data_IF_172878340520
#
_entry.id   IF_172878340520
#
_cell.length_a   1.000
_cell.length_b   1.000
_cell.length_c   1.000
_cell.angle_alpha   90.00
_cell.angle_beta   90.00
_cell.angle_gamma   90.00
#
_symmetry.space_group_name_H-M   'P 1'
#
loop_
_entity.id
_entity.type
_entity.pdbx_description
1 polymer ?
#
# COMPACT_ATOMS: atom_id res chain seq x y z
N UNK A 1 22.27 -6.31 -1.98
CA UNK A 1 22.32 -5.92 -0.57
C UNK A 1 21.65 -6.81 0.22
N UNK A 2 20.35 -7.35 0.54
CA UNK A 2 20.15 -8.11 1.30
C UNK A 2 20.61 -9.37 1.19
N UNK A 3 21.14 -10.16 0.37
CA UNK A 3 22.35 -11.28 0.78
C UNK A 3 23.57 -11.00 1.13
N UNK A 4 23.80 -9.52 0.87
CA UNK A 4 24.96 -9.45 1.53
C UNK A 4 25.09 -8.93 2.97
N UNK A 5 24.17 -8.04 3.55
CA UNK A 5 24.06 -7.61 4.66
C UNK A 5 22.96 -7.80 5.69
N UNK A 6 22.19 -9.01 5.22
CA UNK A 6 21.09 -9.34 5.78
C UNK A 6 21.23 -10.48 5.73
N UNK A 7 20.13 -11.63 6.13
CA UNK A 7 20.24 -12.95 6.10
C UNK A 7 19.76 -13.46 4.20
N UNK A 8 19.31 -12.83 3.81
CA UNK A 8 18.08 -12.68 2.50
C UNK A 8 16.96 -12.06 2.06
N UNK A 9 16.86 -12.13 1.00
CA UNK A 9 15.75 -11.95 0.37
C UNK A 9 14.41 -12.12 1.55
N UNK A 10 13.53 -11.14 1.98
CA UNK A 10 12.30 -11.47 2.89
C UNK A 10 11.45 -11.98 2.30
N UNK A 11 11.36 -11.61 0.78
CA UNK A 11 9.91 -12.40 0.00
C UNK A 11 10.52 -12.21 -1.78
N UNK A 12 9.75 -12.50 -2.71
CA UNK A 12 10.04 -12.52 -4.28
C UNK A 12 10.13 -10.71 -4.26
N UNK A 13 11.08 -10.16 -4.71
CA UNK A 13 11.36 -8.71 -4.79
C UNK A 13 10.18 -8.62 -6.36
N UNK A 14 9.35 -7.20 -6.36
CA UNK A 14 8.70 -7.26 -7.37
C UNK A 14 9.14 -5.76 -8.33
N UNK A 15 9.48 -5.79 -9.23
CA UNK A 15 10.05 -4.70 -10.21
C UNK A 15 9.13 -4.28 -11.34
N UNK A 16 8.48 -3.82 -11.34
CA UNK A 16 7.06 -3.68 -12.01
C UNK A 16 7.27 -2.21 -12.93
N UNK A 17 6.96 -2.08 -14.35
CA UNK A 17 6.96 -0.93 -14.96
C UNK A 17 6.07 -0.95 -15.77
N UNK A 18 5.38 0.49 -16.13
CA UNK A 18 3.93 0.68 -17.32
C UNK A 18 3.27 -0.19 -16.55
N UNK A 19 2.67 -1.00 -17.78
CA UNK A 19 1.36 -1.93 -16.99
C UNK A 19 1.35 -2.57 -16.44
N UNK A 20 2.30 -3.10 -16.21
CA UNK A 20 2.82 -4.28 -15.19
C UNK A 20 2.76 -3.77 -13.68
N UNK A 21 2.97 -2.96 -13.35
CA UNK A 21 2.88 -1.97 -12.26
C UNK A 21 1.07 -2.10 -11.25
N UNK A 22 0.62 -2.41 -12.50
CA UNK A 22 -1.09 -2.72 -11.99
C UNK A 22 -0.92 -4.33 -11.90
N UNK A 23 0.06 -4.98 -12.02
CA UNK A 23 -0.23 -6.13 -11.42
C UNK A 23 -0.04 -6.15 -9.90
N UNK A 24 -0.36 -6.43 -9.07
CA UNK A 24 -0.14 -6.48 -7.45
C UNK A 24 1.53 -7.22 -7.50
N UNK A 25 1.38 -8.47 -7.71
CA UNK A 25 2.95 -8.63 -7.30
C UNK A 25 3.12 -9.19 -8.40
N UNK A 26 3.70 -8.96 -9.56
CA UNK A 26 4.72 -8.96 -11.11
C UNK A 26 6.18 -9.54 -9.97
N UNK A 27 6.15 -10.63 -10.08
CA UNK A 27 7.41 -11.16 -9.51
C UNK A 27 8.14 -12.15 -10.55
N UNK A 28 7.58 -12.12 -11.63
CA UNK A 28 8.26 -12.46 -13.12
C UNK A 28 9.65 -11.17 -13.78
N UNK A 29 9.47 -10.11 -13.01
CA UNK A 29 10.30 -9.12 -13.12
C UNK A 29 10.61 -9.09 -15.16
N UNK A 30 9.85 -9.51 -15.97
CA UNK A 30 10.31 -9.22 -17.00
C UNK A 30 9.47 -7.68 -17.48
N UNK A 31 9.85 -7.28 -18.79
CA UNK A 31 9.67 -6.01 -19.58
C UNK A 31 10.73 -5.20 -19.27
N UNK A 32 10.50 -4.23 -20.58
CA UNK A 32 11.62 -2.58 -20.41
C UNK A 32 10.85 -1.95 -19.82
N UNK A 33 12.16 -0.78 -19.10
CA UNK A 33 11.81 0.58 -18.62
C UNK A 33 11.86 1.31 -19.60
N UNK A 34 10.41 1.55 -19.98
CA UNK A 34 10.73 2.70 -20.69
C UNK A 34 11.03 4.39 -20.20
N UNK A 35 11.32 5.05 -20.72
CA UNK A 35 11.17 6.64 -20.83
C UNK A 35 9.78 7.09 -20.71
N UNK A 36 9.25 7.84 -19.69
CA UNK A 36 7.83 8.01 -19.30
C UNK A 36 7.46 6.59 -18.32
N UNK A 37 7.80 5.76 -18.32
CA UNK A 37 7.05 5.13 -17.37
C UNK A 37 7.29 5.25 -15.75
N UNK A 38 6.31 4.61 -15.20
CA UNK A 38 6.78 4.60 -13.69
C UNK A 38 7.23 3.21 -13.40
N UNK A 39 7.90 2.99 -12.40
CA UNK A 39 8.54 1.61 -11.68
C UNK A 39 8.26 1.76 -10.62
N UNK A 40 7.63 0.42 -9.88
CA UNK A 40 7.06 0.20 -8.84
C UNK A 40 8.33 -0.69 -8.64
N UNK A 41 8.98 -0.31 -7.07
CA UNK A 41 9.69 -1.40 -6.63
C UNK A 41 9.81 -1.75 -5.57
N UNK A 42 9.44 -3.25 -5.11
CA UNK A 42 9.08 -3.61 -3.66
C UNK A 42 9.92 -4.63 -3.31
N UNK A 43 10.88 -4.32 -2.24
CA UNK A 43 11.44 -5.67 -1.95
C UNK A 43 12.11 -4.99 -0.62
N UNK A 44 11.95 -6.62 0.43
CA UNK A 44 11.97 -6.59 1.29
C UNK A 44 13.41 -7.46 1.69
N UNK A 45 13.87 -7.19 3.32
CA UNK A 45 15.36 -8.22 3.53
C UNK A 45 14.81 -9.02 4.81
N UNK A 46 15.24 -9.89 4.88
CA UNK A 46 15.14 -10.65 6.44
C UNK A 46 16.37 -10.59 7.16
N UNK A 47 16.26 -9.99 8.40
CA UNK A 47 17.37 -9.18 9.45
C UNK A 47 17.71 -10.32 9.83
N UNK A 48 18.70 -10.03 11.00
CA UNK A 48 19.32 -11.07 11.65
C UNK A 48 18.50 -11.93 12.82
N UNK A 49 17.24 -10.86 13.26
CA UNK A 49 16.78 -11.48 14.34
C UNK A 49 15.47 -12.28 13.30
N UNK A 50 15.85 -12.56 12.11
CA UNK A 50 14.35 -13.42 11.17
C UNK A 50 13.41 -12.78 10.96
N UNK A 51 13.09 -11.26 11.48
CA UNK A 51 12.02 -10.71 10.94
C UNK A 51 12.00 -10.40 9.55
N UNK A 52 11.17 -9.78 8.95
CA UNK A 52 10.79 -9.11 7.17
C UNK A 52 11.00 -8.17 7.36
N UNK A 53 11.66 -7.26 6.18
CA UNK A 53 11.51 -5.90 6.10
C UNK A 53 10.45 -5.77 4.82
N UNK A 54 9.58 -4.67 4.85
CA UNK A 54 8.77 -4.22 3.46
C UNK A 54 8.61 -3.40 3.14
N UNK A 55 9.16 -3.02 1.83
CA UNK A 55 9.73 -1.13 1.24
C UNK A 55 8.88 -1.02 -0.15
N UNK A 56 8.04 -0.90 -0.41
CA UNK A 56 7.45 -0.20 -1.89
C UNK A 56 8.00 1.20 -2.19
N UNK A 57 8.43 1.56 -3.02
CA UNK A 57 8.48 2.81 -3.75
C UNK A 57 8.22 3.11 -5.31
N UNK A 58 7.47 3.95 -5.62
CA UNK A 58 6.97 4.33 -6.99
C UNK A 58 7.71 5.01 -7.23
N UNK A 59 8.81 5.51 -8.80
CA UNK A 59 9.89 5.91 -9.26
C UNK A 59 9.27 6.50 -11.07
N UNK A 60 9.76 7.72 -11.24
CA UNK A 60 9.67 7.75 -12.47
C UNK A 60 10.88 7.45 -12.96
N UNK A 61 11.04 6.32 -14.21
CA UNK A 61 11.95 5.55 -14.87
C UNK A 61 12.90 6.74 -15.14
N UNK A 62 12.59 8.00 -15.97
CA UNK A 62 13.11 9.07 -16.13
C UNK A 62 13.76 10.37 -15.29
N UNK A 63 13.21 9.75 -13.81
CA UNK A 63 13.54 10.62 -12.97
C UNK A 63 12.74 12.03 -12.51
N UNK A 64 11.68 12.15 -13.36
CA UNK A 64 10.87 13.11 -13.84
C UNK A 64 9.17 12.85 -13.68
N UNK A 65 8.46 13.38 -12.85
CA UNK A 65 7.00 12.80 -13.16
C UNK A 65 6.61 13.77 -13.81
N UNK A 66 5.36 13.23 -14.59
CA UNK A 66 4.55 14.09 -15.62
C UNK A 66 3.71 14.81 -14.45
N UNK A 67 2.53 15.84 -14.87
CA UNK A 67 1.15 16.69 -14.16
C UNK A 67 0.95 15.00 -13.77
N UNK A 68 0.38 14.86 -14.23
CA UNK A 68 -0.56 13.60 -13.88
C UNK A 68 0.19 12.20 -12.78
N UNK A 69 1.11 12.15 -13.29
CA UNK A 69 1.69 11.38 -12.58
C UNK A 69 2.12 11.60 -11.18
N UNK A 70 2.51 12.77 -10.66
CA UNK A 70 2.49 13.89 -9.82
C UNK A 70 1.24 13.86 -8.95
N UNK A 71 0.06 14.21 -9.96
CA UNK A 71 -1.04 14.11 -9.20
C UNK A 71 -1.21 12.91 -8.11
N UNK A 72 -1.28 12.09 -8.96
CA UNK A 72 -1.81 10.62 -8.14
C UNK A 72 -0.73 10.25 -7.17
N UNK A 73 0.43 10.65 -7.55
CA UNK A 73 1.69 10.10 -6.44
C UNK A 73 1.14 10.95 -5.05
N UNK A 74 0.83 12.06 -5.21
CA UNK A 74 0.51 13.17 -4.24
C UNK A 74 -0.18 12.68 -3.34
N UNK A 75 -1.43 12.51 -4.25
CA UNK A 75 -2.81 11.56 -3.29
C UNK A 75 -2.57 10.25 -2.43
N UNK A 76 -1.41 9.31 -2.97
CA UNK A 76 -1.72 8.58 -2.79
C UNK A 76 -0.08 8.61 -1.20
N UNK A 77 0.63 9.78 -1.69
CA UNK A 77 1.39 10.20 -0.18
C UNK A 77 0.42 10.58 0.48
N UNK A 78 -0.25 11.68 0.57
CA UNK A 78 -1.11 11.80 1.39
C UNK A 78 -2.24 11.04 2.20
N UNK A 79 -3.02 10.01 1.46
CA UNK A 79 -3.02 8.85 1.75
C UNK A 79 -1.79 7.79 3.00
N UNK A 80 -0.95 8.02 2.62
CA UNK A 80 0.40 7.00 3.34
C UNK A 80 0.19 8.14 4.93
N UNK A 81 0.45 8.97 4.50
CA UNK A 81 0.58 9.97 5.78
C UNK A 81 -0.52 10.01 6.83
N UNK A 82 -1.38 9.76 6.19
CA UNK A 82 -2.60 9.92 7.05
C UNK A 82 -3.06 8.54 7.59
N UNK A 83 -2.59 7.19 7.03
CA UNK A 83 -2.71 6.13 7.56
C UNK A 83 -1.44 5.92 8.39
N UNK A 84 -0.40 6.41 8.35
CA UNK A 84 0.68 6.88 9.60
C UNK A 84 0.22 7.36 10.63
N UNK A 85 -0.47 8.86 10.61
CA UNK A 85 -0.71 8.80 11.66
C UNK A 85 -1.82 8.50 12.72
N UNK A 86 -2.52 7.26 11.81
CA UNK A 86 -3.78 6.63 12.74
C UNK A 86 -2.87 5.62 13.49
N UNK A 87 -1.60 5.31 13.21
CA UNK A 87 -1.00 4.22 14.01
C UNK A 87 -0.38 4.45 15.59
N UNK A 88 -1.00 4.18 16.27
CA UNK A 88 -0.93 4.35 17.76
C UNK A 88 -1.18 3.33 18.90
N UNK A 89 -0.99 3.50 19.65
CA UNK A 89 -1.24 2.17 20.84
C UNK A 89 -2.73 2.86 21.33
N UNK A 90 -3.48 1.60 21.40
CA UNK A 90 -5.21 2.03 21.41
C UNK A 90 -6.50 1.99 20.00
N UNK A 91 -5.52 2.53 19.28
CA UNK A 91 -6.36 2.54 17.77
C UNK A 91 -6.99 1.12 17.29
N UNK A 92 -7.52 0.86 16.79
CA UNK A 92 -7.83 -0.29 15.77
C UNK A 92 -6.76 -0.39 14.46
N UNK A 93 -6.77 -1.68 14.81
CA UNK A 93 -5.69 -2.32 13.17
C UNK A 93 -6.59 -1.43 11.90
N UNK A 94 -7.80 -1.85 11.83
CA UNK A 94 -8.85 -1.18 10.77
C UNK A 94 -8.58 0.48 10.47
N UNK A 95 -8.66 1.33 11.46
CA UNK A 95 -8.38 2.05 11.62
C UNK A 95 -7.39 2.64 10.55
N UNK A 96 -6.47 2.39 10.43
CA UNK A 96 -5.41 2.74 9.59
C UNK A 96 -5.60 2.43 8.21
N UNK A 97 -6.46 1.71 7.86
CA UNK A 97 -7.03 1.57 6.69
C UNK A 97 -8.38 2.82 6.21
N UNK A 98 -8.65 2.66 7.31
CA UNK A 98 -9.88 3.94 6.99
C UNK A 98 -9.50 5.36 6.48
N UNK A 99 -8.33 5.55 7.52
CA UNK A 99 -7.72 6.65 7.12
C UNK A 99 -7.42 6.71 6.31
N UNK A 100 -6.47 5.90 5.29
CA UNK A 100 -6.01 6.21 3.94
C UNK A 100 -6.91 6.04 3.31
N UNK A 101 -8.01 5.24 3.26
CA UNK A 101 -8.89 4.95 1.74
C UNK A 101 -9.75 6.28 1.60
N UNK A 102 -10.02 6.89 3.30
CA UNK A 102 -11.12 8.34 3.07
C UNK A 102 -10.49 8.90 2.16
N UNK A 103 -8.95 9.37 2.17
CA UNK A 103 -7.89 10.45 1.42
C UNK A 103 -8.05 9.95 -0.06
N UNK A 104 -7.88 9.10 -0.55
CA UNK A 104 -7.78 8.16 -1.81
C UNK A 104 -9.62 8.58 -2.38
N UNK A 105 -10.55 8.19 -1.37
CA UNK A 105 -12.27 8.48 -2.24
C UNK A 105 -12.07 10.29 -2.46
N UNK A 106 -11.85 11.04 -1.05
CA UNK A 106 -11.72 12.14 -1.46
C UNK A 106 -11.09 12.69 -2.88
N UNK A 107 -9.97 12.36 -2.95
CA UNK A 107 -9.05 12.54 -4.68
C UNK A 107 -10.19 12.12 -5.87
N UNK A 108 -10.85 10.93 -5.29
CA UNK A 108 -11.37 10.71 -6.92
C UNK A 108 -12.57 10.66 -6.91
N UNK A 109 -13.42 11.30 -5.85
CA UNK A 109 -14.19 12.05 -6.31
C UNK A 109 -14.41 13.70 -6.82
N UNK A 110 -12.54 14.09 -6.40
CA UNK A 110 -12.30 15.69 -6.90
C UNK A 110 -11.81 15.19 -8.11
N UNK A 111 -11.70 14.25 -8.60
CA UNK A 111 -10.91 13.48 -10.24
C UNK A 111 -12.32 13.15 -10.88
N UNK A 112 -13.48 12.69 -10.33
CA UNK A 112 -14.93 12.15 -11.03
C UNK A 112 -14.66 11.44 -11.67
N UNK A 113 -13.57 10.45 -10.67
CA UNK A 113 -13.44 9.06 -10.84
C UNK A 113 -14.42 8.37 -10.27
N UNK A 114 -15.11 8.76 -9.28
CA UNK A 114 -16.64 7.61 -8.85
C UNK A 114 -18.05 7.96 -9.61
N UNK A 115 -18.95 7.23 -9.71
CA UNK A 115 -20.07 7.27 -10.20
C UNK A 115 -20.44 8.50 -10.13
N UNK A 116 -21.60 8.97 -11.06
CA UNK A 116 -22.20 10.09 -10.96
C UNK A 116 -23.36 9.78 -9.52
N UNK A 117 -23.10 10.96 -8.72
CA UNK A 117 -23.87 10.69 -7.81
C UNK A 117 -23.54 10.26 -6.35
N UNK A 118 -22.33 9.61 -6.69
CA UNK A 118 -21.59 8.76 -5.28
C UNK A 118 -20.51 10.37 -5.02
N UNK A 119 -21.36 9.99 -3.62
CA UNK A 119 -19.82 11.16 -2.42
C UNK A 119 -19.34 10.07 -2.13
N UNK A 120 -18.26 11.05 -1.51
CA UNK A 120 -17.23 10.33 -0.75
C UNK A 120 -17.56 9.47 0.49
N UNK A 121 -18.99 9.50 1.44
CA UNK A 121 -19.51 8.64 2.24
C UNK A 121 -19.69 7.36 1.81
N UNK A 122 -20.82 7.75 0.49
CA UNK A 122 -21.33 6.42 0.03
C UNK A 122 -20.38 5.71 -0.52
N UNK A 123 -18.87 6.38 -1.00
CA UNK A 123 -17.92 5.77 -1.47
C UNK A 123 -17.28 4.49 -0.38
N UNK A 124 -17.36 5.31 0.39
CA UNK A 124 -17.19 4.27 1.79
C UNK A 124 -17.93 3.15 2.11
N UNK A 125 -18.90 3.59 2.04
CA UNK A 125 -19.84 2.69 3.04
C UNK A 125 -19.70 0.76 2.95
N UNK A 126 -19.97 0.05 3.87
CA UNK A 126 -18.86 -1.12 3.64
C UNK A 126 -20.06 -2.35 3.07
N UNK A 127 -21.32 -1.57 3.18
CA UNK A 127 -22.75 -2.49 2.43
C UNK A 127 -23.03 -2.47 1.21
N UNK A 128 -23.33 -1.34 1.01
CA UNK A 128 -23.02 -1.12 -0.23
C UNK A 128 -22.61 0.00 -1.05
N UNK A 129 -21.53 0.44 -0.97
CA UNK A 129 -20.43 1.43 -1.66
C UNK A 129 -18.92 0.46 -2.47
N UNK A 130 -17.98 1.15 -1.76
CA UNK A 130 -16.69 0.09 -1.45
C UNK A 130 -16.47 0.87 -3.01
N UNK A 131 -16.86 1.67 -3.33
CA UNK A 131 -16.37 2.21 -4.96
C UNK A 131 -14.77 2.55 -5.00
N UNK A 132 -14.17 3.25 -4.14
CA UNK A 132 -12.65 3.27 -4.14
C UNK A 132 -11.82 2.14 -4.53
N UNK A 133 -12.58 0.87 -4.18
CA UNK A 133 -11.76 -0.62 -4.41
C UNK A 133 -11.82 -1.03 -6.31
N UNK A 134 -12.31 -0.12 -6.52
CA UNK A 134 -11.87 -0.35 -8.63
C UNK A 134 -10.50 0.24 -8.68
N UNK A 135 -9.97 1.51 -8.09
CA UNK A 135 -8.68 1.51 -7.89
C UNK A 135 -7.72 1.73 -6.63
N UNK A 136 -7.97 0.95 -5.47
CA UNK A 136 -7.30 0.23 -4.42
C UNK A 136 -7.72 -0.58 -4.29
N UNK A 137 -7.33 -2.07 -4.61
CA UNK A 137 -7.74 -3.29 -4.67
C UNK A 137 -7.40 -3.88 -3.82
N UNK A 138 -6.36 -3.53 -2.59
CA UNK A 138 -5.67 -4.54 -1.88
C UNK A 138 -6.20 -3.60 -0.23
N UNK A 139 -6.02 -4.45 0.54
CA UNK A 139 -5.43 -3.56 2.11
C UNK A 139 -4.44 -2.46 2.22
N UNK A 140 -4.64 -1.42 3.37
CA UNK A 140 -3.09 -0.57 3.71
C UNK A 140 -1.99 -1.22 4.38
N UNK A 141 -2.37 -2.02 4.84
CA UNK A 141 -1.83 -2.78 6.03
C UNK A 141 -1.98 -4.25 6.34
N UNK A 142 -0.68 -4.89 6.47
CA UNK A 142 -0.59 -5.63 7.31
C UNK A 142 0.18 -6.18 8.18
N UNK A 143 0.55 -6.78 9.37
CA UNK A 143 1.65 -7.24 10.28
C UNK A 143 3.10 -7.47 9.55
N UNK A 144 3.65 -7.37 10.26
CA UNK A 144 5.38 -7.65 9.48
C UNK A 144 5.89 -8.48 11.24
N UNK A 145 6.48 -9.95 10.88
CA UNK A 145 7.24 -10.57 11.68
C UNK A 145 8.34 -11.23 11.10
N UNK A 146 8.29 -12.66 11.50
CA UNK A 146 9.41 -13.64 10.89
C UNK A 146 8.51 -13.77 9.57
N UNK A 147 7.41 -13.70 8.67
CA UNK A 147 6.39 -13.76 7.67
C UNK A 147 6.36 -11.76 7.36
N UNK A 148 6.63 -11.65 5.50
CA UNK A 148 6.26 -10.48 5.12
C UNK A 148 4.91 -10.22 5.70
N UNK A 149 3.69 -11.04 5.96
CA UNK A 149 2.28 -11.45 5.88
C UNK A 149 2.75 -11.68 6.65
N UNK A 150 2.62 -11.49 8.22
CA UNK A 150 2.81 -12.04 9.18
C UNK A 150 1.16 -12.48 9.93
N UNK A 151 0.78 -13.37 10.73
CA UNK A 151 -0.30 -13.99 11.15
C UNK A 151 -0.83 -13.40 12.66
N UNK A 152 -0.45 -11.96 12.44
CA UNK A 152 -0.77 -11.85 13.84
C UNK A 152 -0.97 -12.47 15.01
N UNK A 153 -2.06 -12.15 15.76
CA UNK A 153 -2.13 -12.44 17.16
C UNK A 153 -3.78 -13.59 16.71
N UNK A 154 -4.05 -13.50 15.42
CA UNK A 154 -5.73 -13.98 15.43
C UNK A 154 -6.52 -14.23 14.28
N UNK A 155 -7.62 -14.45 13.89
CA UNK A 155 -7.93 -14.57 12.89
C UNK A 155 -8.06 -13.50 11.98
N UNK A 156 -8.47 -12.74 10.51
CA UNK A 156 -8.82 -11.62 9.72
C UNK A 156 -9.76 -11.06 10.32
N UNK A 157 -10.84 -11.60 10.89
CA UNK A 157 -12.02 -11.11 11.27
C UNK A 157 -11.81 -10.59 12.66
N UNK A 158 -11.14 -11.24 13.48
CA UNK A 158 -10.69 -10.50 14.73
C UNK A 158 -9.61 -9.48 15.13
N UNK A 159 -8.37 -9.87 14.05
CA UNK A 159 -7.44 -8.49 14.25
C UNK A 159 -7.80 -7.03 13.44
N UNK A 160 -8.28 -7.01 12.32
CA UNK A 160 -8.90 -6.12 12.31
C UNK A 160 -9.61 -5.05 13.23
N UNK A 161 -10.71 -5.73 13.85
CA UNK A 161 -11.25 -4.85 15.08
C UNK A 161 -10.17 -5.05 16.57
N UNK A 162 -9.20 -5.27 16.24
CA UNK A 162 -7.74 -5.07 17.77
C UNK A 162 -7.55 -4.12 17.55
N UNK A 163 -7.57 -3.87 18.99
CA UNK A 163 -6.35 -2.61 18.94
C UNK A 163 -4.87 -2.83 19.19
N UNK A 164 -4.34 -1.90 18.66
CA UNK A 164 -3.10 -1.71 18.07
C UNK A 164 -2.00 -1.56 19.60
N UNK A 165 -0.94 -2.28 19.68
CA UNK A 165 -0.13 -1.97 21.32
C UNK A 165 0.81 -1.81 21.04
N UNK A 166 2.23 -1.34 21.63
CA UNK A 166 3.32 -1.10 21.71
C UNK A 166 3.89 -2.28 21.51
N UNK A 167 5.22 -2.52 20.25
CA UNK A 167 5.83 -3.50 19.79
C UNK A 167 5.23 -3.59 18.83
N UNK A 168 3.96 -3.60 18.21
CA UNK A 168 3.63 -4.11 16.98
C UNK A 168 4.19 -3.63 15.73
N UNK A 169 4.37 -3.98 15.05
CA UNK A 169 5.29 -3.68 13.63
C UNK A 169 3.81 -3.77 12.60
N UNK A 170 3.61 -2.91 11.42
CA UNK A 170 2.99 -2.65 10.36
C UNK A 170 3.26 -2.04 9.19
N UNK A 171 2.72 -2.39 8.04
CA UNK A 171 2.94 -1.82 6.70
C UNK A 171 1.93 -0.73 6.89
N UNK A 172 2.30 0.73 6.06
CA UNK A 172 1.52 1.34 5.53
C UNK A 172 1.77 1.60 4.11
N UNK A 173 0.62 1.15 3.10
CA UNK A 173 1.03 1.06 1.64
C UNK A 173 -0.15 1.65 1.05
N UNK A 174 -0.93 2.57 0.96
CA UNK A 174 -2.00 2.55 0.32
C UNK A 174 -1.62 3.07 -1.03
N UNK A 175 -2.35 2.48 -2.55
CA UNK A 175 -1.94 2.67 -4.14
C UNK A 175 -3.04 2.87 -4.87
N UNK A 176 -3.25 3.27 -5.93
CA UNK A 176 -4.05 3.48 -6.62
C UNK A 176 -3.27 2.55 -7.72
N UNK A 177 -4.33 1.99 -9.00
CA UNK A 177 -3.77 0.86 -9.91
C UNK A 177 -4.95 1.14 -11.50
#
# INVERSE_FOLDING_TARGET
HARHQGNGVGYDSICAAGDHANTLHWIKNTGDLNDGDLLLLDAGVEVASLFTADVTRTLPVNGRFTDAQRTVYDAVFAAQEAGIAAVKPGAKFSDVHDAAIRVIAEHLHAWGLLPEGVDVETALDTEHGQYHRRWMVHGTSHHLGLDVHDCALARREEYLGAELVPGMILTVEPGLY
#
